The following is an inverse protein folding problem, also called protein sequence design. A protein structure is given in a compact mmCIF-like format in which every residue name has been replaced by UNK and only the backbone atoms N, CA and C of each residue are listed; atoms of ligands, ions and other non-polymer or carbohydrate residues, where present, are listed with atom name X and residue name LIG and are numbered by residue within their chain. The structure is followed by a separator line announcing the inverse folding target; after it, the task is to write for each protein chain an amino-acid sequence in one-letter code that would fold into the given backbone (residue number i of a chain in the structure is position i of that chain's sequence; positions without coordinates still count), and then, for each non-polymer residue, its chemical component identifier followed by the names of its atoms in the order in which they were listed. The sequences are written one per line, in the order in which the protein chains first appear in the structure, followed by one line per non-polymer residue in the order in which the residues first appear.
data_IF_613703364895
#
_entry.id   IF_613703364895
#
_cell.length_a   1.000
_cell.length_b   1.000
_cell.length_c   1.000
_cell.angle_alpha   90.00
_cell.angle_beta   90.00
_cell.angle_gamma   90.00
#
_symmetry.space_group_name_H-M   'P 1'
#
loop_
_entity.id
_entity.type
_entity.pdbx_description
1 polymer ?
#
# COMPACT_ATOMS: atom_id res chain seq x y z
N UNK A 1 3.80 10.22 32.81
CA UNK A 1 4.98 9.26 31.71
C UNK A 1 3.80 8.26 31.46
N UNK A 2 3.29 6.97 31.91
CA UNK A 2 2.33 6.02 31.22
C UNK A 2 1.37 6.69 30.60
N UNK A 3 0.36 7.64 31.08
CA UNK A 3 -0.93 8.87 30.56
C UNK A 3 -0.52 9.79 29.44
N UNK A 4 0.84 9.82 29.54
CA UNK A 4 1.47 10.70 28.42
C UNK A 4 2.02 10.28 27.23
N UNK A 5 1.89 9.34 27.51
CA UNK A 5 2.37 7.90 26.19
C UNK A 5 1.22 7.43 25.51
N UNK A 6 -0.10 6.81 26.32
CA UNK A 6 -1.16 6.98 25.66
C UNK A 6 -1.74 8.04 24.97
N UNK A 7 -2.24 9.29 25.92
CA UNK A 7 -2.20 9.96 25.03
C UNK A 7 -1.52 10.83 24.01
N UNK A 8 -0.42 10.07 23.32
CA UNK A 8 0.46 10.24 21.93
C UNK A 8 0.16 9.10 21.43
N UNK A 9 -0.35 8.31 21.34
CA UNK A 9 -1.05 7.04 20.82
C UNK A 9 -2.52 7.29 20.24
N UNK A 10 -3.72 8.13 21.43
CA UNK A 10 -4.84 8.61 20.98
C UNK A 10 -4.77 9.23 19.80
N UNK A 11 -3.71 10.31 19.86
CA UNK A 11 -3.80 11.51 18.89
C UNK A 11 -3.13 11.23 17.68
N UNK A 12 -2.38 10.07 17.73
CA UNK A 12 -1.56 9.55 16.87
C UNK A 12 -2.74 8.29 15.40
N UNK A 13 -3.49 8.10 16.40
CA UNK A 13 -4.55 6.75 15.77
C UNK A 13 -5.35 7.88 14.27
N UNK A 14 -5.07 8.79 14.41
CA UNK A 14 -5.69 9.73 13.51
C UNK A 14 -4.67 9.38 11.75
N UNK A 15 -3.44 8.98 12.07
CA UNK A 15 -2.79 8.58 10.80
C UNK A 15 -2.93 7.32 10.51
N UNK A 16 -3.49 6.00 11.53
CA UNK A 16 -3.51 4.98 11.02
C UNK A 16 -3.89 4.86 9.64
N UNK A 17 -5.31 5.41 8.88
CA UNK A 17 -6.42 5.25 8.34
C UNK A 17 -5.27 5.78 7.04
N UNK A 18 -4.81 6.90 7.46
CA UNK A 18 -3.95 7.40 6.03
C UNK A 18 -3.22 6.77 5.07
N UNK A 19 -2.82 5.59 6.09
CA UNK A 19 -1.60 4.48 5.44
C UNK A 19 -2.39 3.77 4.18
N UNK A 20 -3.69 2.92 5.16
CA UNK A 20 -4.28 2.21 3.56
C UNK A 20 -5.19 3.39 2.95
N UNK A 21 -5.59 4.25 3.19
CA UNK A 21 -6.16 5.74 2.50
C UNK A 21 -5.10 5.89 1.06
N UNK A 22 -3.87 6.20 1.36
CA UNK A 22 -2.38 6.34 0.60
C UNK A 22 -2.16 5.12 -0.43
N UNK A 23 -1.68 3.51 0.43
CA UNK A 23 -2.42 2.39 -0.24
C UNK A 23 -3.04 2.03 -1.75
N UNK A 24 -4.11 2.54 -1.25
CA UNK A 24 -4.84 2.09 -2.51
C UNK A 24 -5.05 3.12 -3.28
N UNK A 25 -5.11 4.52 -3.02
CA UNK A 25 -4.77 5.35 -3.98
C UNK A 25 -3.39 5.35 -5.06
N UNK A 26 -2.57 4.79 -4.25
CA UNK A 26 -1.24 4.54 -5.33
C UNK A 26 -1.43 4.09 -5.79
N UNK A 27 -1.82 2.61 -5.57
CA UNK A 27 -2.37 1.01 -6.08
C UNK A 27 -3.36 1.48 -7.44
N UNK A 28 -3.66 2.28 -7.45
CA UNK A 28 -5.05 2.98 -8.41
C UNK A 28 -4.29 3.20 -9.37
N UNK A 29 -3.43 4.38 -8.86
CA UNK A 29 -3.18 5.11 -9.86
C UNK A 29 -1.64 4.08 -10.74
N UNK A 30 -0.96 3.26 -9.82
CA UNK A 30 -0.48 2.52 -11.02
C UNK A 30 -1.25 1.73 -11.89
N UNK A 31 -2.19 1.21 -11.61
CA UNK A 31 -2.99 0.06 -12.34
C UNK A 31 -3.71 1.21 -13.43
N UNK A 32 -4.11 2.37 -13.34
CA UNK A 32 -4.91 2.78 -14.02
C UNK A 32 -3.87 3.68 -15.07
N UNK A 33 -2.60 3.83 -14.94
CA UNK A 33 -1.80 4.35 -15.69
C UNK A 33 -0.72 3.20 -16.28
N UNK A 34 -0.84 1.90 -15.75
CA UNK A 34 -0.05 0.72 -16.62
C UNK A 34 1.38 0.68 -16.10
N UNK A 35 1.70 1.31 -15.22
CA UNK A 35 2.80 1.50 -13.72
C UNK A 35 3.21 0.52 -13.29
N UNK A 36 4.48 -0.17 -14.14
CA UNK A 36 4.95 -1.34 -13.22
C UNK A 36 4.53 -2.68 -13.98
N UNK A 37 4.87 -3.67 -13.40
CA UNK A 37 4.55 -5.40 -14.45
C UNK A 37 3.56 -5.64 -13.12
N UNK A 38 2.09 -5.91 -13.57
CA UNK A 38 1.15 -7.09 -13.09
C UNK A 38 2.37 -8.53 -13.60
N UNK A 39 2.12 -9.54 -12.38
CA UNK A 39 2.65 -10.91 -12.41
C UNK A 39 1.60 -11.68 -13.38
N UNK A 40 2.16 -12.90 -13.73
CA UNK A 40 0.85 -13.77 -14.17
C UNK A 40 -0.36 -14.23 -13.75
N UNK A 41 -0.29 -14.07 -12.09
CA UNK A 41 -1.47 -14.25 -11.15
C UNK A 41 -2.33 -13.65 -10.86
N UNK A 42 -2.08 -12.49 -11.29
CA UNK A 42 -2.43 -11.34 -10.92
C UNK A 42 -2.86 -10.94 -9.12
N UNK A 43 -1.71 -11.48 -8.71
CA UNK A 43 -1.46 -11.31 -7.15
C UNK A 43 -0.29 -10.31 -7.24
N UNK A 44 0.51 -10.26 -7.82
CA UNK A 44 1.32 -8.84 -7.84
C UNK A 44 1.52 -7.95 -8.48
N UNK A 45 2.07 -6.92 -8.14
CA UNK A 45 2.58 -6.00 -8.84
C UNK A 45 3.95 -5.54 -8.55
N UNK A 46 5.05 -5.57 -9.67
CA UNK A 46 6.20 -5.07 -9.78
C UNK A 46 6.56 -3.80 -9.82
N UNK A 47 7.08 -3.16 -9.40
CA UNK A 47 7.41 -1.59 -9.44
C UNK A 47 8.98 -1.12 -9.15
N UNK A 48 9.38 -0.16 -9.79
CA UNK A 48 10.47 0.16 -9.49
C UNK A 48 10.54 1.13 -7.92
N UNK A 49 11.73 1.17 -7.27
CA UNK A 49 11.33 1.49 -5.87
C UNK A 49 11.79 2.80 -5.85
N UNK A 50 12.50 3.80 -6.77
CA UNK A 50 11.85 4.83 -6.71
C UNK A 50 11.00 5.85 -7.62
N UNK A 51 10.48 5.27 -8.32
CA UNK A 51 9.08 5.12 -8.58
C UNK A 51 7.95 5.45 -7.05
N UNK A 52 7.97 4.45 -6.58
CA UNK A 52 7.04 4.60 -5.56
C UNK A 52 7.37 5.60 -4.80
N UNK A 53 8.91 5.59 -4.30
CA UNK A 53 9.18 6.66 -3.15
C UNK A 53 8.89 8.02 -3.76
N UNK A 54 9.59 7.82 -5.25
CA UNK A 54 8.41 9.74 -5.51
C UNK A 54 6.65 9.81 -5.42
N UNK A 55 6.24 9.04 -5.51
CA UNK A 55 5.14 8.92 -5.16
C UNK A 55 4.48 9.25 -3.56
N UNK A 56 5.07 8.06 -2.68
CA UNK A 56 5.15 8.31 -1.30
C UNK A 56 5.59 10.11 -1.09
N UNK A 57 6.52 10.57 -1.92
CA UNK A 57 6.92 11.65 -1.09
C UNK A 57 5.57 12.93 -1.31
N UNK A 58 5.00 12.27 -1.93
CA UNK A 58 3.76 13.58 -2.73
C UNK A 58 2.63 14.36 -1.14
N UNK A 59 2.74 13.08 -0.55
CA UNK A 59 1.83 13.15 1.10
C UNK A 59 3.10 12.92 2.23
N UNK A 60 2.89 14.25 2.86
CA UNK A 60 4.13 14.53 4.10
C UNK A 60 3.14 13.94 5.30
N UNK A 61 2.20 13.74 5.55
CA UNK A 61 1.51 13.11 6.46
C UNK A 61 2.97 12.57 7.79
N UNK A 62 3.76 11.59 6.81
CA UNK A 62 4.43 10.60 7.64
C UNK A 62 6.08 11.14 6.66
N UNK A 63 6.93 10.85 6.96
CA UNK A 63 8.40 10.24 5.99
C UNK A 63 8.06 8.99 5.70
N UNK A 64 8.40 9.51 4.80
CA UNK A 64 8.69 7.67 3.73
C UNK A 64 9.36 6.76 3.78
N UNK A 65 9.90 6.63 5.02
CA UNK A 65 10.90 5.52 5.47
C UNK A 65 9.77 4.74 6.67
N UNK A 66 8.86 5.50 7.12
CA UNK A 66 7.51 5.37 7.96
C UNK A 66 6.85 4.56 7.40
N UNK A 67 6.55 5.04 6.26
CA UNK A 67 5.60 4.24 5.55
C UNK A 67 6.04 3.41 4.83
N UNK A 68 7.19 2.91 4.40
CA UNK A 68 7.75 1.70 3.69
C UNK A 68 8.13 0.92 4.61
N UNK A 69 8.13 0.59 6.56
CA UNK A 69 8.34 0.27 7.45
C UNK A 69 7.18 -0.30 7.38
N UNK A 70 6.09 0.59 7.50
CA UNK A 70 4.24 -0.11 7.86
C UNK A 70 3.89 -0.60 6.82
N UNK A 71 4.24 -0.58 5.58
CA UNK A 71 3.97 -1.38 4.44
C UNK A 71 4.11 -2.53 4.46
N UNK A 72 5.53 -2.55 5.00
CA UNK A 72 6.17 -3.98 5.03
C UNK A 72 5.63 -4.99 6.35
N UNK A 73 5.62 -4.19 7.20
CA UNK A 73 5.30 -4.53 8.34
C UNK A 73 3.46 -5.53 8.29
N UNK A 74 2.81 -4.71 8.04
CA UNK A 74 1.81 -5.00 7.34
C UNK A 74 1.29 -5.65 6.20
N UNK A 75 2.52 -6.53 5.42
CA UNK A 75 2.66 -7.05 4.21
C UNK A 75 1.72 -6.29 2.95
N UNK A 76 1.73 -4.82 3.07
CA UNK A 76 1.13 -4.69 1.91
C UNK A 76 2.44 -4.38 0.36
N UNK A 77 3.64 -4.65 0.93
CA UNK A 77 4.83 -4.76 -0.08
C UNK A 77 5.56 -6.18 0.80
N UNK A 78 5.96 -6.64 -0.22
CA UNK A 78 6.69 -7.84 -0.08
C UNK A 78 8.43 -7.38 -0.02
N UNK A 79 9.60 -7.63 0.82
CA UNK A 79 10.45 -7.54 0.79
C UNK A 79 11.54 -8.54 1.03
N UNK A 80 12.59 -8.67 0.48
CA UNK A 80 13.50 -9.73 1.29
C UNK A 80 14.19 -8.97 2.51
N UNK A 81 14.74 -10.33 2.81
CA UNK A 81 15.08 -9.82 4.08
C UNK A 81 15.95 -8.75 4.83
N UNK A 82 16.61 -8.44 3.99
CA UNK A 82 17.10 -6.86 3.81
C UNK A 82 16.37 -5.87 4.43
N UNK A 83 15.98 -5.13 5.58
CA UNK A 83 15.45 -4.30 5.82
C UNK A 83 15.59 -2.63 5.02
N UNK A 84 16.46 -2.79 4.77
CA UNK A 84 17.61 -1.51 4.05
C UNK A 84 16.88 -1.26 2.29
N UNK A 85 16.71 -2.37 2.05
CA UNK A 85 16.42 -1.95 0.28
C UNK A 85 15.15 -2.19 -0.20
N UNK A 86 13.87 -2.59 1.14
CA UNK A 86 12.43 -2.10 0.39
C UNK A 86 12.18 -2.61 -0.37
N UNK A 87 12.95 -4.08 -1.41
CA UNK A 87 12.81 -4.85 -2.48
C UNK A 87 13.11 -5.97 -2.57
N UNK A 88 12.27 -7.16 -3.37
CA UNK A 88 12.32 -8.50 -3.40
C UNK A 88 13.24 -8.71 -4.18
N UNK A 89 13.51 -9.62 -4.60
CA UNK A 89 14.63 -10.66 -6.16
C UNK A 89 13.32 -11.48 -6.89
N UNK A 90 12.85 -11.04 -8.26
CA UNK A 90 11.84 -11.23 -8.43
C UNK A 90 12.80 -12.10 -10.11
N UNK A 91 11.80 -12.88 -10.44
CA UNK A 91 12.15 -13.25 -12.07
C UNK A 91 10.69 -12.72 -12.89
N UNK A 92 11.43 -11.53 -13.64
CA UNK A 92 10.57 -11.40 -14.98
C UNK A 92 11.34 -11.74 -16.42
N UNK A 93 10.74 -12.21 -17.04
CA UNK A 93 10.89 -12.47 -18.44
C UNK A 93 11.99 -13.39 -18.20
N UNK A 94 12.38 -14.48 -17.35
CA UNK A 94 13.44 -15.15 -16.92
C UNK A 94 14.86 -14.54 -16.11
N UNK A 95 14.61 -13.32 -16.37
CA UNK A 95 15.75 -12.58 -15.64
C UNK A 95 15.59 -11.96 -14.32
N UNK A 96 16.54 -12.19 -13.37
CA UNK A 96 16.15 -11.91 -12.11
C UNK A 96 16.39 -10.55 -11.44
N UNK A 97 15.50 -9.84 -11.16
CA UNK A 97 15.76 -8.63 -11.26
C UNK A 97 15.08 -8.04 -9.56
N UNK A 98 15.61 -6.87 -9.10
CA UNK A 98 14.97 -6.26 -7.71
C UNK A 98 13.93 -5.43 -8.00
N UNK A 99 12.69 -5.67 -7.67
CA UNK A 99 11.58 -4.81 -7.68
C UNK A 99 10.76 -4.56 -6.09
N UNK A 100 10.22 -3.74 -5.72
CA UNK A 100 9.33 -3.32 -5.18
C UNK A 100 8.22 -4.79 -5.68
N UNK A 101 7.62 -5.11 -4.50
CA UNK A 101 6.14 -6.13 -5.08
C UNK A 101 5.20 -5.74 -4.00
N UNK A 102 4.39 -5.08 -4.33
CA UNK A 102 3.06 -5.37 -4.23
C UNK A 102 2.09 -5.95 -3.79
N UNK A 103 1.51 -6.67 -2.83
CA UNK A 103 0.52 -7.07 -3.12
C UNK A 103 -1.01 -7.26 -3.24
N UNK A 104 -1.28 -7.39 -4.64
CA UNK A 104 -2.66 -7.32 -4.64
C UNK A 104 -3.89 -7.82 -4.37
N UNK A 105 -3.66 -9.00 -3.79
CA UNK A 105 -5.29 -9.51 -2.84
C UNK A 105 -4.45 -8.39 -1.27
N UNK A 106 -4.08 -8.09 -0.75
CA UNK A 106 -3.99 -6.89 0.38
C UNK A 106 -4.65 -5.43 -0.34
N UNK A 107 -4.35 -5.49 -1.04
CA UNK A 107 -5.26 -4.02 -1.80
C UNK A 107 -6.62 -3.87 -2.28
N UNK A 108 -6.92 -5.29 -2.49
CA UNK A 108 -7.96 -5.58 -2.85
C UNK A 108 -8.89 -5.30 -1.91
N UNK A 109 -8.60 -6.04 -0.48
CA UNK A 109 -9.24 -6.39 0.45
C UNK A 109 -9.70 -5.15 1.31
N UNK A 110 -8.37 -3.72 1.24
CA UNK A 110 -8.75 -2.47 1.64
C UNK A 110 -9.60 -1.80 0.88
N UNK A 111 -8.95 -2.22 -0.02
CA UNK A 111 -10.50 -0.82 -1.44
C UNK A 111 -11.94 -1.64 -0.70
N UNK A 112 -11.89 -2.91 -0.88
CA UNK A 112 -13.14 -3.53 -0.70
C UNK A 112 -14.12 -2.98 0.74
N UNK A 113 -12.91 -2.57 1.98
CA UNK A 113 -13.60 -1.93 3.09
C UNK A 113 -13.69 -0.30 3.16
N UNK A 114 -12.32 -0.10 2.47
CA UNK A 114 -13.16 1.56 2.51
C UNK A 114 -13.98 2.11 1.60
N UNK A 115 -14.55 1.50 0.83
CA UNK A 115 -15.98 1.80 -0.44
C UNK A 115 -16.90 0.59 0.30
N UNK A 116 -17.69 0.09 1.47
CA UNK A 116 -17.88 -0.73 2.20
C UNK A 116 -19.48 0.04 1.81
N UNK A 117 -19.58 1.66 1.91
CA UNK A 117 -20.49 2.02 2.46
C UNK A 117 -20.85 2.70 0.80
N UNK A 118 -19.99 2.67 -0.29
CA UNK A 118 -20.74 3.39 -1.72
C UNK A 118 -21.15 1.88 -2.00
N UNK A 119 -20.93 0.72 -1.73
CA UNK A 119 -21.87 -0.61 -2.17
C UNK A 119 -22.96 -0.80 -1.60
N UNK A 120 -23.15 -0.30 -0.19
CA UNK A 120 -24.30 -0.84 0.67
C UNK A 120 -25.80 0.36 0.03
N UNK A 121 -25.08 1.41 -0.22
CA UNK A 121 -26.14 2.42 -0.79
C UNK A 121 -26.35 2.79 -1.63
N UNK A 122 -25.44 2.11 -2.78
CA UNK A 122 -25.68 1.87 -4.26
C UNK A 122 -26.77 0.66 -4.06
N UNK A 123 -26.65 -0.38 -3.65
CA UNK A 123 -27.71 -1.49 -3.61
C UNK A 123 -29.43 -0.80 -2.87
N UNK A 124 -28.87 0.11 -1.96
CA UNK A 124 -30.49 0.87 -1.43
C UNK A 124 -31.52 1.94 -2.54
N UNK A 125 -30.08 2.33 -2.98
CA UNK A 125 -30.83 3.74 -4.24
C UNK A 125 -31.41 2.44 -5.54
N UNK A 126 -31.20 1.36 -5.32
CA UNK A 126 -31.85 0.51 -6.74
C UNK A 126 -32.97 -0.21 -6.62
N UNK A 127 -33.11 -0.78 -4.91
CA UNK A 127 -34.26 -0.96 -4.41
C UNK A 127 -35.26 -0.23 -4.13
N UNK A 128 -35.10 1.21 -4.41
CA UNK A 128 -36.53 2.51 -4.05
C UNK A 128 -36.58 2.90 -5.60
#
# INVERSE_FOLDING_TARGET
MYLDVIRQYDRNMDDIPKFYCEFVKVVDYLLDNDIGIVDKSDKFLYIERLELKEMLEKDSFVPVNIKFDFWRGTKFIITDKDEIRSTKRVTIDGKVVRKVVIDLDAYRSIKRVLLYEELELGEDAKRS
#
